data_IF_282665090322
#
_entry.id   IF_282665090322
#
_cell.length_a   1.000
_cell.length_b   1.000
_cell.length_c   1.000
_cell.angle_alpha   90.00
_cell.angle_beta   90.00
_cell.angle_gamma   90.00
#
_symmetry.space_group_name_H-M   'P 1'
#
loop_
_entity.id
_entity.type
_entity.pdbx_description
1 polymer ?
#
# COMPACT_ATOMS: atom_id res chain seq x y z
N UNK A 1 -17.66 10.60 24.94
CA UNK A 1 -17.58 10.57 23.66
C UNK A 1 -18.30 9.12 23.27
N UNK A 2 -19.22 9.28 22.05
CA UNK A 2 -19.68 8.20 21.59
C UNK A 2 -19.05 7.09 21.34
N UNK A 3 -19.33 5.58 21.37
CA UNK A 3 -18.39 4.72 21.33
C UNK A 3 -17.97 4.09 20.38
N UNK A 4 -18.69 4.58 19.00
CA UNK A 4 -18.64 4.43 17.60
C UNK A 4 -17.84 5.12 16.88
N UNK A 5 -17.34 6.73 17.86
CA UNK A 5 -16.86 7.81 17.30
C UNK A 5 -15.35 7.16 17.67
N UNK A 6 -14.97 6.62 19.56
CA UNK A 6 -14.00 5.67 19.64
C UNK A 6 -13.06 4.96 18.60
N UNK A 7 -14.14 3.77 18.48
CA UNK A 7 -13.93 3.03 17.43
C UNK A 7 -13.09 3.57 16.11
N UNK A 8 -13.88 4.67 15.90
CA UNK A 8 -13.67 5.08 14.29
C UNK A 8 -12.01 5.91 14.07
N UNK A 9 -11.66 6.75 15.94
CA UNK A 9 -10.38 7.25 15.99
C UNK A 9 -9.37 6.03 15.88
N UNK A 10 -9.76 4.98 16.99
CA UNK A 10 -8.44 3.81 16.85
C UNK A 10 -8.29 3.50 15.71
N UNK A 11 -9.08 3.41 14.96
CA UNK A 11 -9.28 2.63 13.90
C UNK A 11 -8.13 3.89 12.69
N UNK A 12 -8.50 4.80 12.53
CA UNK A 12 -7.87 5.72 12.35
C UNK A 12 -5.98 6.06 12.52
N UNK A 13 -5.52 5.68 13.94
CA UNK A 13 -4.59 5.47 14.66
C UNK A 13 -3.72 4.60 13.99
N UNK A 14 -4.46 3.31 13.77
CA UNK A 14 -4.52 2.09 13.50
C UNK A 14 -3.39 2.20 12.07
N UNK A 15 -4.28 2.68 11.18
CA UNK A 15 -3.90 3.22 9.76
C UNK A 15 -2.78 4.14 9.22
N UNK A 16 -2.46 5.41 10.69
CA UNK A 16 -1.26 6.29 10.63
C UNK A 16 -0.38 5.53 11.00
N UNK A 17 -0.37 4.36 11.96
CA UNK A 17 0.56 3.80 12.50
C UNK A 17 1.18 2.57 11.46
N UNK A 18 0.50 2.19 10.09
CA UNK A 18 1.01 1.07 9.20
C UNK A 18 0.44 0.00 9.75
N UNK A 19 -0.71 0.11 10.21
CA UNK A 19 -1.20 -1.71 10.68
C UNK A 19 -2.64 -1.76 10.23
N UNK A 20 -2.89 -2.59 9.59
CA UNK A 20 -3.94 -2.42 8.51
C UNK A 20 -4.65 -3.45 8.83
N UNK A 21 -4.39 -4.35 9.35
CA UNK A 21 -4.78 -5.67 10.44
C UNK A 21 -5.48 -4.99 10.93
N UNK A 22 -4.96 -4.53 12.13
CA UNK A 22 -5.11 -3.66 13.40
C UNK A 22 -6.61 -2.93 13.10
N UNK A 23 -6.42 -2.13 12.11
CA UNK A 23 -7.69 -1.17 11.09
C UNK A 23 -8.78 -1.66 10.99
N UNK A 24 -8.58 -3.09 10.09
CA UNK A 24 -9.41 -3.90 9.48
C UNK A 24 -10.41 -4.48 10.85
N UNK A 25 -9.70 -5.10 11.56
CA UNK A 25 -10.25 -5.79 12.55
C UNK A 25 -11.14 -4.65 13.59
N UNK A 26 -10.73 -2.98 14.02
CA UNK A 26 -11.64 -2.31 14.31
C UNK A 26 -12.34 -1.91 13.97
N UNK A 27 -12.55 -1.44 12.29
CA UNK A 27 -13.60 -1.48 11.44
C UNK A 27 -14.68 -2.40 12.00
N UNK A 28 -14.30 -3.97 11.57
CA UNK A 28 -15.52 -4.83 12.08
C UNK A 28 -16.36 -4.70 13.12
N UNK A 29 -15.04 -4.49 14.47
CA UNK A 29 -16.11 -4.02 15.53
C UNK A 29 -17.38 -2.92 15.50
N UNK A 30 -16.68 -1.64 14.89
CA UNK A 30 -17.88 -0.58 14.81
C UNK A 30 -18.81 -0.98 13.89
N UNK A 31 -18.94 -2.18 12.82
CA UNK A 31 -19.52 -2.63 12.27
C UNK A 31 -20.65 -2.95 12.90
N UNK A 32 -20.33 -4.47 14.06
CA UNK A 32 -20.75 -5.26 14.38
C UNK A 32 -21.63 -4.19 15.60
N UNK A 33 -20.71 -3.00 16.40
CA UNK A 33 -21.69 -2.03 17.62
C UNK A 33 -22.67 -1.10 16.54
N UNK A 34 -22.47 -0.78 15.42
CA UNK A 34 -23.40 -0.22 14.76
C UNK A 34 -25.23 -1.22 14.47
N UNK A 35 -24.91 -2.52 14.27
CA UNK A 35 -25.91 -3.37 14.20
C UNK A 35 -26.58 -3.62 15.65
N UNK A 36 -26.04 -3.40 16.64
CA UNK A 36 -25.90 -3.70 17.81
C UNK A 36 -27.06 -2.48 18.75
N UNK A 37 -26.50 -1.39 18.02
CA UNK A 37 -26.84 0.02 18.72
C UNK A 37 -26.73 0.71 17.75
N UNK A 38 -27.73 1.27 16.79
CA UNK A 38 -27.89 2.00 15.79
C UNK A 38 -27.30 3.51 16.01
N UNK A 39 -26.19 4.36 15.60
CA UNK A 39 -26.68 5.56 16.34
C UNK A 39 -27.22 6.77 16.22
N UNK A 40 -27.21 7.39 17.12
CA UNK A 40 -28.58 8.82 17.16
C UNK A 40 -28.24 9.63 16.05
N UNK A 41 -29.34 10.05 15.58
CA UNK A 41 -29.21 11.51 13.72
C UNK A 41 -28.30 12.48 14.09
N UNK A 42 -28.22 12.39 15.11
CA UNK A 42 -27.26 13.36 15.87
C UNK A 42 -25.59 13.25 15.57
N UNK A 43 -25.48 11.91 15.80
CA UNK A 43 -23.82 11.44 15.88
C UNK A 43 -23.64 11.04 14.11
N UNK A 44 -24.72 10.40 13.53
CA UNK A 44 -24.37 9.71 12.31
C UNK A 44 -23.63 11.10 11.52
N UNK A 45 -23.84 12.37 11.98
CA UNK A 45 -23.00 13.27 10.69
C UNK A 45 -21.23 13.67 11.39
N UNK A 46 -21.11 12.84 12.31
CA UNK A 46 -19.61 13.24 13.09
C UNK A 46 -18.87 11.72 12.80
N UNK A 47 -19.72 10.93 12.88
CA UNK A 47 -19.45 9.35 12.01
C UNK A 47 -18.94 9.48 10.83
N UNK A 48 -20.40 9.83 9.62
CA UNK A 48 -19.79 10.08 8.02
C UNK A 48 -18.34 11.03 8.07
N UNK A 49 -18.49 12.29 8.67
CA UNK A 49 -17.05 12.81 8.46
C UNK A 49 -15.44 12.05 9.12
N UNK A 50 -15.73 11.55 9.92
CA UNK A 50 -14.45 10.22 10.30
C UNK A 50 -14.70 9.48 9.11
N UNK A 51 -15.50 8.94 9.11
CA UNK A 51 -15.05 7.69 7.86
C UNK A 51 -14.75 8.14 6.91
N UNK A 52 -15.17 9.27 5.97
CA UNK A 52 -14.58 10.20 5.10
C UNK A 52 -12.98 10.25 5.35
N UNK A 53 -12.40 10.83 6.26
CA UNK A 53 -11.04 11.13 7.01
C UNK A 53 -10.16 9.88 6.45
N UNK A 54 -10.87 8.35 7.15
CA UNK A 54 -10.09 7.11 7.23
C UNK A 54 -10.14 6.84 5.54
N UNK A 55 -11.31 6.88 4.58
CA UNK A 55 -11.37 6.85 3.09
C UNK A 55 -10.26 7.74 2.71
N UNK A 56 -10.17 9.03 3.23
CA UNK A 56 -9.01 9.96 2.29
C UNK A 56 -7.45 9.24 2.91
N UNK A 57 -7.40 8.81 3.83
CA UNK A 57 -6.04 8.30 4.77
C UNK A 57 -5.47 7.09 4.17
N UNK A 58 -6.63 5.98 3.69
CA UNK A 58 -6.22 4.99 3.14
C UNK A 58 -5.68 5.40 1.81
N UNK A 59 -7.03 5.97 0.87
CA UNK A 59 -6.27 6.23 -0.39
C UNK A 59 -4.87 6.74 -0.71
N UNK A 60 -4.73 7.89 0.34
CA UNK A 60 -3.40 8.54 0.36
C UNK A 60 -2.56 7.34 0.25
N UNK A 61 -2.57 6.69 1.35
CA UNK A 61 -1.52 5.51 1.79
C UNK A 61 -1.21 4.67 0.30
N UNK A 62 -2.44 4.38 -0.20
CA UNK A 62 -2.62 3.18 -1.35
C UNK A 62 -1.36 3.82 -2.32
N UNK A 63 -1.69 5.49 -2.98
CA UNK A 63 -1.17 5.50 -3.77
C UNK A 63 -0.10 6.03 -3.69
N UNK A 64 0.62 6.16 -2.30
CA UNK A 64 1.72 6.45 -1.64
C UNK A 64 2.82 5.26 -2.21
N UNK A 65 1.93 3.86 -1.52
CA UNK A 65 2.86 2.45 -2.21
C UNK A 65 3.08 2.06 -3.35
N UNK A 66 1.78 2.80 -4.42
CA UNK A 66 1.86 2.80 -5.67
C UNK A 66 3.56 3.38 -6.53
N UNK A 67 3.60 4.62 -5.97
CA UNK A 67 4.41 5.32 -6.36
C UNK A 67 6.01 4.58 -5.98
N UNK A 68 5.84 4.34 -5.02
CA UNK A 68 7.10 3.85 -4.06
C UNK A 68 7.58 2.20 -5.15
N UNK A 69 6.79 1.87 -5.37
CA UNK A 69 6.54 0.58 -6.15
C UNK A 69 7.23 0.96 -7.71
N UNK A 70 6.84 2.01 -8.13
CA UNK A 70 7.51 2.17 -9.79
C UNK A 70 8.60 2.63 -9.37
N UNK A 71 8.66 3.72 -9.08
CA UNK A 71 10.48 4.28 -8.05
C UNK A 71 11.45 3.02 -7.98
N UNK A 72 11.04 2.07 -7.38
CA UNK A 72 11.76 1.17 -7.24
C UNK A 72 12.12 -0.26 -8.67
N UNK A 73 10.76 0.06 -9.44
CA UNK A 73 11.05 -0.51 -10.28
C UNK A 73 11.80 0.12 -11.62
N UNK A 74 11.66 1.48 -11.72
CA UNK A 74 12.78 2.22 -12.51
C UNK A 74 14.11 1.99 -11.90
N UNK A 75 14.41 2.26 -10.65
CA UNK A 75 16.03 1.53 -10.01
C UNK A 75 16.04 0.43 -10.35
N UNK A 76 15.69 -0.15 -10.34
CA UNK A 76 15.68 -2.20 -10.85
C UNK A 76 16.06 -1.58 -11.74
N UNK A 77 15.37 -1.37 -13.36
CA UNK A 77 15.30 -1.24 -14.20
C UNK A 77 17.17 -0.41 -14.90
N UNK A 78 17.44 0.54 -14.24
CA UNK A 78 18.34 0.99 -14.08
C UNK A 78 19.68 0.85 -13.93
N UNK A 79 19.52 -0.04 -12.60
CA UNK A 79 20.48 -1.56 -12.04
C UNK A 79 20.73 -2.28 -12.90
N UNK A 80 20.08 -3.08 -13.40
CA UNK A 80 20.38 -4.40 -14.75
C UNK A 80 20.88 -3.52 -16.37
N UNK A 81 20.48 -2.08 -16.35
CA UNK A 81 20.62 -1.19 -17.23
C UNK A 81 22.26 -1.11 -17.34
N UNK A 82 22.55 -0.78 -16.20
CA UNK A 82 24.44 -0.51 -15.79
C UNK A 82 24.90 -2.12 -15.67
N UNK A 83 24.27 -3.20 -15.20
CA UNK A 83 24.71 -4.57 -15.49
C UNK A 83 25.64 -4.50 -17.26
N UNK A 84 25.24 -4.34 -18.07
CA UNK A 84 25.40 -4.58 -19.37
C UNK A 84 26.93 -3.59 -19.82
N UNK A 85 27.09 -2.89 -18.83
CA UNK A 85 28.34 -2.19 -18.84
C UNK A 85 29.10 -2.11 -17.62
N UNK A 86 30.80 -2.63 -17.97
CA UNK A 86 31.93 -2.56 -17.22
C UNK A 86 32.26 -1.96 -16.17
N UNK A 87 33.39 -1.93 -15.43
CA UNK A 87 33.26 -0.68 -14.73
C UNK A 87 34.00 0.23 -15.32
N UNK A 88 34.39 0.06 -16.35
CA UNK A 88 34.92 1.05 -17.49
C UNK A 88 33.66 1.61 -18.32
N UNK A 89 32.22 1.37 -18.12
CA UNK A 89 31.73 2.08 -18.45
C UNK A 89 31.56 1.38 -20.27
N UNK A 90 32.30 0.03 -20.65
CA UNK A 90 31.99 -0.47 -21.73
C UNK A 90 30.86 -1.39 -22.03
N UNK A 91 30.50 -1.67 -22.82
CA UNK A 91 29.03 -2.25 -23.13
C UNK A 91 29.83 -3.51 -22.75
N UNK A 92 29.55 -4.67 -21.78
CA UNK A 92 29.53 -5.69 -22.29
C UNK A 92 28.83 -6.86 -23.43
N UNK A 93 29.36 -6.99 -24.32
CA UNK A 93 29.04 -8.17 -25.30
C UNK A 93 28.59 -9.24 -24.26
N UNK A 94 27.13 -9.29 -24.62
CA UNK A 94 26.81 -11.28 -24.43
C UNK A 94 27.17 -11.55 -25.86
N UNK A 95 28.57 -12.40 -25.62
CA UNK A 95 28.53 -13.22 -26.75
C UNK A 95 27.76 -14.76 -25.99
N UNK A 96 26.51 -14.61 -27.03
CA UNK A 96 25.44 -15.84 -26.96
C UNK A 96 26.30 -16.77 -28.34
N UNK A 97 27.40 -17.60 -27.24
CA UNK A 97 27.67 -18.69 -28.21
C UNK A 97 26.86 -19.46 -29.23
N UNK A 98 27.49 -19.21 -30.76
CA UNK A 98 26.21 -19.46 -31.75
C UNK A 98 26.74 -21.18 -31.47
N UNK A 99 25.85 -21.94 -31.50
CA UNK A 99 25.70 -23.26 -32.21
C UNK A 99 26.62 -24.30 -32.25
N UNK A 100 26.57 -25.58 -31.29
CA UNK A 100 27.29 -26.52 -31.14
C UNK A 100 26.31 -27.06 -32.46
N UNK A 101 26.97 -26.94 -33.72
CA UNK A 101 26.55 -28.45 -34.67
C UNK A 101 27.44 -29.50 -34.51
N UNK A 102 27.15 -30.30 -33.99
CA UNK A 102 27.75 -32.21 -34.37
C UNK A 102 27.40 -31.91 -35.66
N UNK A 103 28.29 -32.95 -36.38
CA UNK A 103 28.83 -33.97 -37.58
C UNK A 103 29.00 -34.70 -37.35
N UNK A 104 28.43 -35.87 -37.57
CA UNK A 104 28.56 -37.59 -37.73
C UNK A 104 29.92 -37.43 -37.60
#
# INVERSE_FOLDING_TARGET
MSQHLELLKQAQQAIKAFRPDEAAHILGRFEAAIAENPPLPSERKRIAAELKRIIGLSGAARDGVAGAREQLRELMRLAHGLDIYDRDGARMQQNTSGTFIGRF
#
